data_IF_335284813327
#
_entry.id   IF_335284813327
#
_cell.length_a   1.000
_cell.length_b   1.000
_cell.length_c   1.000
_cell.angle_alpha   90.00
_cell.angle_beta   90.00
_cell.angle_gamma   90.00
#
_symmetry.space_group_name_H-M   'P 1'
#
loop_
_entity.id
_entity.type
_entity.pdbx_description
1 polymer ?
#
# COMPACT_ATOMS: atom_id res chain seq x y z
N UNK A 1 0.19 -7.67 23.37
CA UNK A 1 -0.42 -8.26 22.11
C UNK A 1 -1.74 -8.21 22.56
N UNK A 2 -2.96 -7.32 22.09
CA UNK A 2 -4.31 -7.14 22.69
C UNK A 2 -5.27 -7.59 21.70
N UNK A 3 -6.12 -8.66 21.78
CA UNK A 3 -6.43 -9.65 20.77
C UNK A 3 -7.34 -9.29 19.75
N UNK A 4 -7.51 -9.71 18.28
CA UNK A 4 -7.86 -9.64 17.37
C UNK A 4 -9.19 -10.73 17.99
N UNK A 5 -10.38 -9.63 18.38
CA UNK A 5 -11.37 -10.43 18.58
C UNK A 5 -12.15 -11.33 17.75
N UNK A 6 -11.65 -12.62 17.57
CA UNK A 6 -11.93 -13.51 16.59
C UNK A 6 -13.85 -13.16 15.80
N UNK A 7 -14.72 -12.45 17.00
CA UNK A 7 -15.82 -12.14 16.13
C UNK A 7 -16.32 -10.84 16.10
N UNK A 8 -15.22 -9.61 16.02
CA UNK A 8 -15.74 -8.21 15.52
C UNK A 8 -15.96 -8.56 13.69
N UNK A 9 -16.70 -7.92 13.78
CA UNK A 9 -17.87 -7.43 12.41
C UNK A 9 -16.29 -6.87 11.28
N UNK A 10 -16.32 -7.07 10.17
CA UNK A 10 -15.64 -6.35 9.31
C UNK A 10 -15.71 -4.97 9.34
N UNK A 11 -17.10 -4.43 9.09
CA UNK A 11 -17.43 -3.04 9.25
C UNK A 11 -16.73 -2.30 10.38
N UNK A 12 -17.07 -2.64 11.97
CA UNK A 12 -16.54 -2.15 13.06
C UNK A 12 -15.25 -2.39 13.25
N UNK A 13 -14.29 -3.47 12.78
CA UNK A 13 -12.56 -3.14 12.22
C UNK A 13 -12.51 -1.78 11.49
N UNK A 14 -13.01 -1.73 10.38
CA UNK A 14 -12.88 -0.80 9.40
C UNK A 14 -13.18 0.93 10.45
N UNK A 15 -14.09 0.87 10.73
CA UNK A 15 -14.62 2.17 11.85
C UNK A 15 -13.53 2.58 12.78
N UNK A 16 -13.24 1.47 13.59
CA UNK A 16 -12.27 1.60 14.76
C UNK A 16 -11.02 1.98 13.78
N UNK A 17 -10.39 1.36 12.98
CA UNK A 17 -9.28 1.99 11.97
C UNK A 17 -9.49 3.39 11.54
N UNK A 18 -10.82 4.14 11.10
CA UNK A 18 -11.20 5.13 10.46
C UNK A 18 -11.31 6.02 11.78
N UNK A 19 -11.64 5.69 12.81
CA UNK A 19 -11.28 6.49 14.21
C UNK A 19 -10.25 6.33 15.03
N UNK A 20 -9.19 6.14 14.83
CA UNK A 20 -7.53 6.00 15.43
C UNK A 20 -7.30 7.41 15.28
N UNK A 21 -6.78 7.47 16.75
CA UNK A 21 -6.27 8.66 16.56
C UNK A 21 -4.76 8.46 17.58
N UNK A 22 -4.30 7.30 17.72
CA UNK A 22 -3.02 7.13 18.38
C UNK A 22 -1.95 8.32 17.82
N UNK A 23 -1.64 7.75 16.57
CA UNK A 23 -0.49 8.53 16.22
C UNK A 23 -0.25 10.04 16.97
N UNK A 24 -1.54 10.96 17.03
CA UNK A 24 -1.50 12.07 17.95
C UNK A 24 -1.62 12.19 18.89
N UNK A 25 -3.16 11.16 19.95
CA UNK A 25 -3.33 11.08 21.26
C UNK A 25 -2.05 10.32 22.47
N UNK A 26 -1.27 9.37 21.22
CA UNK A 26 -0.45 8.41 22.52
C UNK A 26 0.43 7.93 21.31
N UNK A 27 0.97 8.33 20.64
CA UNK A 27 2.42 8.55 20.05
C UNK A 27 3.24 6.92 20.31
N UNK A 28 3.72 6.10 19.95
CA UNK A 28 4.52 5.28 20.10
C UNK A 28 5.92 5.46 20.24
N UNK A 29 5.78 6.30 18.91
CA UNK A 29 7.67 6.45 17.67
C UNK A 29 7.44 8.08 17.68
N UNK A 30 8.26 8.48 18.25
CA UNK A 30 8.50 9.78 17.66
C UNK A 30 7.42 11.03 18.73
N UNK A 31 7.12 12.24 17.84
CA UNK A 31 6.43 13.45 18.58
C UNK A 31 4.64 12.98 18.03
N UNK A 32 3.79 13.47 18.87
CA UNK A 32 2.43 13.87 17.82
C UNK A 32 2.40 14.09 16.51
N UNK A 33 1.16 13.72 15.94
CA UNK A 33 0.91 14.52 14.62
C UNK A 33 0.70 15.72 15.13
N UNK A 34 1.34 16.59 14.03
CA UNK A 34 0.91 17.92 14.32
C UNK A 34 -0.90 18.69 13.71
N UNK A 35 -1.62 17.81 13.52
CA UNK A 35 -2.87 17.56 12.70
C UNK A 35 -3.90 16.83 13.13
N UNK A 36 -4.63 16.88 12.47
CA UNK A 36 -6.32 15.79 13.32
C UNK A 36 -5.64 14.58 12.14
N UNK A 37 -5.87 13.38 13.03
CA UNK A 37 -5.83 11.72 12.62
C UNK A 37 -6.85 11.64 11.27
N UNK A 38 -6.53 11.57 10.28
CA UNK A 38 -7.44 11.18 9.29
C UNK A 38 -7.07 10.05 8.30
N UNK A 39 -7.31 8.62 9.13
CA UNK A 39 -6.55 7.10 8.71
C UNK A 39 -7.44 7.14 6.98
N UNK A 40 -6.73 7.07 6.15
CA UNK A 40 -6.95 6.76 4.79
C UNK A 40 -6.63 5.08 4.56
N UNK A 41 -7.78 4.58 3.51
CA UNK A 41 -7.42 2.75 3.09
C UNK A 41 -8.76 2.79 2.62
N UNK A 42 -9.02 1.50 2.00
CA UNK A 42 -9.96 1.36 0.67
C UNK A 42 -10.11 -0.09 1.41
N UNK A 43 -10.99 -0.88 1.73
CA UNK A 43 -10.89 -2.15 2.26
C UNK A 43 -12.60 -3.09 1.66
N UNK A 44 -12.63 -3.78 1.03
CA UNK A 44 -13.39 -4.77 1.85
C UNK A 44 -13.38 -6.36 1.40
N UNK A 45 -14.17 -6.94 1.90
CA UNK A 45 -13.33 -8.46 2.44
C UNK A 45 -13.24 -9.09 1.13
N UNK A 46 -14.07 -9.04 -0.24
CA UNK A 46 -14.25 -9.69 -1.24
C UNK A 46 -12.98 -9.19 -2.37
N UNK A 47 -12.13 -8.51 -2.07
CA UNK A 47 -11.19 -7.51 -2.73
C UNK A 47 -9.71 -8.43 -3.22
N UNK A 48 -9.57 -8.88 -4.24
CA UNK A 48 -8.68 -9.49 -5.31
C UNK A 48 -7.24 -8.88 -4.98
N UNK A 49 -7.38 -7.91 -5.34
CA UNK A 49 -5.84 -7.25 -5.75
C UNK A 49 -5.73 -5.94 -4.01
N UNK A 50 -4.78 -5.97 -3.94
CA UNK A 50 -4.10 -5.50 -2.82
C UNK A 50 -2.94 -4.12 -3.10
N UNK A 51 -3.41 -3.08 -2.71
CA UNK A 51 -1.86 -1.84 -3.03
C UNK A 51 -1.74 -1.71 -1.70
N UNK A 52 -0.21 -2.27 -1.48
CA UNK A 52 0.04 -1.95 -0.16
C UNK A 52 1.37 -1.11 -0.10
N UNK A 53 1.28 0.60 0.09
CA UNK A 53 1.71 1.85 -0.30
C UNK A 53 2.47 2.39 0.98
N UNK A 54 3.45 3.31 1.10
CA UNK A 54 3.53 3.75 2.74
C UNK A 54 2.80 4.61 3.68
N UNK A 55 2.39 6.00 3.42
CA UNK A 55 1.58 6.63 3.66
C UNK A 55 0.69 7.58 2.73
N UNK A 56 -0.54 7.96 2.88
CA UNK A 56 -0.92 9.38 2.45
C UNK A 56 0.34 10.22 2.19
N UNK A 57 -0.24 11.21 0.94
CA UNK A 57 0.96 12.49 1.48
C UNK A 57 -0.60 13.66 1.83
N UNK A 58 0.40 14.99 1.83
CA UNK A 58 -0.60 15.96 1.99
C UNK A 58 -2.50 15.96 0.84
N UNK A 59 -1.89 15.80 -0.06
CA UNK A 59 -3.59 15.91 -1.23
C UNK A 59 -4.29 14.93 -0.75
N UNK A 60 -3.64 13.47 -0.46
CA UNK A 60 -5.24 12.22 0.39
C UNK A 60 -5.23 13.06 1.55
N UNK A 61 -4.59 13.48 2.37
CA UNK A 61 -5.36 14.06 3.59
C UNK A 61 -6.73 15.12 3.44
N UNK A 62 -6.09 15.62 2.63
CA UNK A 62 -6.98 16.93 2.71
C UNK A 62 -8.22 16.58 1.65
N UNK A 63 -8.34 15.72 1.21
CA UNK A 63 -9.85 14.72 0.20
C UNK A 63 -9.99 14.00 0.88
N UNK A 64 -9.32 12.75 1.78
CA UNK A 64 -9.56 11.71 2.36
C UNK A 64 -9.48 10.68 1.24
N UNK A 65 -9.41 10.56 0.12
CA UNK A 65 -9.35 9.60 -0.87
C UNK A 65 -7.56 9.38 -1.09
N UNK A 66 -7.45 7.82 -1.23
CA UNK A 66 -6.00 7.43 -1.15
C UNK A 66 -5.82 7.46 -2.45
N UNK A 67 -4.78 8.09 -3.02
CA UNK A 67 -3.87 7.99 -4.75
C UNK A 67 -4.60 9.18 -5.21
N UNK A 68 -5.09 10.42 -4.51
CA UNK A 68 -5.99 11.46 -5.23
C UNK A 68 -4.63 12.55 -5.56
N UNK A 69 -3.93 11.70 -6.18
CA UNK A 69 -2.63 12.75 -6.89
C UNK A 69 -2.24 12.04 -8.19
N UNK A 70 -0.83 13.30 -8.89
CA UNK A 70 -0.44 12.32 -9.91
C UNK A 70 0.00 10.76 -9.91
N UNK A 71 0.84 10.12 -8.94
CA UNK A 71 0.83 9.39 -8.35
C UNK A 71 -0.08 7.87 -8.46
N UNK A 72 -1.25 8.08 -7.79
CA UNK A 72 -2.66 7.57 -8.55
C UNK A 72 -2.92 7.24 -9.99
N UNK A 73 -2.90 8.36 -10.53
CA UNK A 73 -3.15 8.38 -12.03
C UNK A 73 -2.03 7.35 -12.63
N UNK A 74 -0.50 7.40 -12.61
CA UNK A 74 0.38 6.82 -12.85
C UNK A 74 0.00 5.21 -12.38
N UNK A 75 -0.43 4.92 -11.43
CA UNK A 75 -0.93 3.43 -10.77
C UNK A 75 -1.87 2.88 -11.53
N UNK A 76 -2.88 3.97 -11.78
CA UNK A 76 -3.75 3.10 -12.88
C UNK A 76 -3.32 2.81 -14.61
N UNK A 77 -2.65 3.80 -14.65
CA UNK A 77 -1.81 3.52 -15.99
C UNK A 77 -1.11 2.51 -16.18
N UNK A 78 -0.25 2.33 -14.98
CA UNK A 78 0.22 0.60 -14.81
C UNK A 78 0.17 -0.57 -14.67
N UNK A 79 -1.51 -0.28 -13.46
CA UNK A 79 -2.50 -1.42 -13.79
C UNK A 79 -3.12 -1.36 -15.18
N UNK A 80 -3.43 -0.70 -15.57
CA UNK A 80 -4.44 -0.96 -16.94
C UNK A 80 -5.29 -1.14 -16.66
N UNK A 81 -5.83 -0.04 -15.24
CA UNK A 81 -7.63 0.22 -15.10
C UNK A 81 -7.89 0.99 -15.18
N UNK A 82 -9.20 1.66 -15.07
CA UNK A 82 -9.96 3.07 -14.99
C UNK A 82 -9.98 3.39 -13.64
N UNK A 83 -10.08 4.58 -13.45
CA UNK A 83 -11.00 5.27 -12.03
C UNK A 83 -11.28 4.94 -11.19
N UNK A 84 -13.11 4.13 -11.74
CA UNK A 84 -14.09 3.43 -11.38
C UNK A 84 -13.79 1.36 -11.10
N UNK A 85 -12.86 1.33 -11.70
CA UNK A 85 -12.37 -0.09 -11.34
C UNK A 85 -11.28 -0.13 -10.27
N UNK A 86 -10.35 1.29 -9.86
CA UNK A 86 -9.44 1.50 -9.10
C UNK A 86 -10.00 1.85 -7.82
N UNK A 87 -11.44 2.50 -7.65
CA UNK A 87 -11.67 2.90 -6.33
C UNK A 87 -13.25 1.54 -5.95
N UNK A 88 -13.46 0.92 -6.76
CA UNK A 88 -14.45 0.12 -6.33
C UNK A 88 -12.99 -1.13 -5.03
N UNK A 89 -13.76 -0.69 -4.13
CA UNK A 89 -13.36 -1.73 -2.90
C UNK A 89 -13.83 -3.33 -2.66
N UNK A 90 -14.89 -3.38 -3.28
CA UNK A 90 -14.71 -4.83 -3.58
C UNK A 90 -14.26 -5.51 -4.28
N UNK A 91 -13.02 -4.87 -4.91
CA UNK A 91 -12.27 -5.57 -6.39
C UNK A 91 -10.80 -4.94 -5.81
N UNK A 92 -10.82 -3.81 -5.16
CA UNK A 92 -9.54 -3.06 -5.33
C UNK A 92 -9.08 -2.63 -3.53
N UNK A 93 -8.57 -3.08 -2.99
CA UNK A 93 -7.65 -2.83 -1.46
C UNK A 93 -6.90 -2.03 -1.54
N UNK A 94 -6.80 -0.45 -1.00
CA UNK A 94 -5.50 -0.03 -0.96
C UNK A 94 -5.22 0.12 0.72
N UNK A 95 -4.25 -0.46 1.37
CA UNK A 95 -3.93 -0.59 2.92
C UNK A 95 -2.63 -0.40 3.10
N UNK A 96 -2.31 1.17 2.82
CA UNK A 96 -0.70 1.24 3.42
C UNK A 96 0.12 1.40 4.65
N UNK A 97 1.04 1.10 4.75
CA UNK A 97 2.00 0.86 6.47
C UNK A 97 1.40 1.79 6.80
N UNK A 98 1.53 2.93 6.64
CA UNK A 98 0.55 3.88 7.77
C UNK A 98 -0.56 4.56 7.32
N UNK A 99 -1.39 5.22 7.97
CA UNK A 99 -2.99 5.48 7.68
C UNK A 99 -3.21 6.70 7.70
N UNK A 100 -2.34 7.72 8.17
CA UNK A 100 -2.65 9.32 8.66
C UNK A 100 -1.25 9.73 7.68
N UNK A 101 -1.55 11.25 7.11
CA UNK A 101 -0.28 11.73 6.73
C UNK A 101 0.68 12.11 7.59
N UNK A 102 1.90 11.61 7.39
CA UNK A 102 2.77 11.48 8.67
C UNK A 102 3.80 13.16 8.81
N UNK A 103 3.30 13.62 7.82
CA UNK A 103 3.89 15.12 7.75
C UNK A 103 5.03 15.47 6.97
N UNK A 104 5.54 16.26 6.64
CA UNK A 104 6.41 16.98 5.63
C UNK A 104 8.19 16.58 5.88
N UNK A 105 9.16 16.08 5.71
CA UNK A 105 10.42 16.57 6.27
C UNK A 105 11.20 17.38 5.03
N UNK A 106 12.61 17.20 5.18
CA UNK A 106 13.26 17.99 3.85
C UNK A 106 13.47 17.34 2.22
N UNK A 107 13.15 16.01 2.55
CA UNK A 107 12.95 15.53 1.22
C UNK A 107 11.76 14.77 0.75
N UNK A 108 10.53 15.45 1.61
CA UNK A 108 9.33 15.12 0.82
C UNK A 108 8.60 14.44 2.41
N UNK A 109 7.46 14.00 2.53
CA UNK A 109 6.43 13.10 3.35
C UNK A 109 7.56 12.50 4.41
N UNK A 110 7.28 12.79 5.27
CA UNK A 110 7.96 11.44 6.31
C UNK A 110 7.66 10.02 6.47
N UNK A 111 8.45 9.08 7.14
CA UNK A 111 7.81 7.76 6.77
C UNK A 111 6.77 7.52 7.55
N UNK A 112 6.30 6.05 7.16
CA UNK A 112 4.92 5.92 7.85
C UNK A 112 5.22 5.60 9.14
N UNK A 113 3.96 6.21 9.97
CA UNK A 113 3.86 5.93 11.57
C UNK A 113 3.95 4.09 11.64
N UNK A 114 5.02 3.58 13.01
CA UNK A 114 5.15 2.56 13.08
C UNK A 114 3.97 1.60 13.91
N UNK A 115 3.52 2.94 14.93
CA UNK A 115 2.39 2.15 15.47
C UNK A 115 1.52 1.80 14.30
N UNK A 116 1.15 2.10 13.44
CA UNK A 116 0.00 2.15 12.67
C UNK A 116 -0.15 0.21 12.06
N UNK A 117 1.23 -0.26 11.81
CA UNK A 117 1.38 -1.38 11.08
C UNK A 117 1.05 -1.83 12.37
N UNK A 118 1.89 -1.93 13.53
CA UNK A 118 1.49 -3.04 14.32
C UNK A 118 0.50 -3.49 15.63
N UNK A 119 -0.67 -2.18 14.82
CA UNK A 119 -1.86 -2.18 15.81
C UNK A 119 -3.00 -2.54 14.75
N UNK A 120 -2.43 -2.25 13.16
CA UNK A 120 -3.82 -2.43 12.66
C UNK A 120 -3.67 -3.83 11.45
N UNK A 121 -2.37 -4.07 10.72
CA UNK A 121 -1.93 -4.49 9.55
C UNK A 121 -2.38 -6.22 9.58
N UNK A 122 -1.76 -6.66 10.62
CA UNK A 122 -2.49 -7.89 10.90
C UNK A 122 -3.93 -8.38 11.00
N UNK A 123 -4.26 -7.37 11.96
CA UNK A 123 -5.94 -7.82 11.68
C UNK A 123 -6.76 -7.31 10.45
N UNK A 124 -6.32 -6.15 9.72
CA UNK A 124 -6.94 -6.26 8.26
C UNK A 124 -6.44 -7.15 7.81
N UNK A 125 -5.14 -7.82 7.47
CA UNK A 125 -4.75 -8.57 5.74
C UNK A 125 -5.53 -9.67 6.27
N UNK A 126 -5.72 -10.48 7.87
CA UNK A 126 -6.53 -11.40 8.12
C UNK A 126 -7.97 -11.35 7.63
N UNK A 127 -8.88 -10.46 7.34
CA UNK A 127 -9.99 -9.91 6.56
C UNK A 127 -9.68 -9.76 5.39
N UNK A 128 -8.89 -10.44 4.12
CA UNK A 128 -8.54 -9.75 2.75
C UNK A 128 -8.51 -11.71 2.36
N UNK A 129 -9.81 -12.36 2.54
CA UNK A 129 -9.46 -13.90 2.32
C UNK A 129 -9.25 -14.09 1.15
N UNK A 130 -9.90 -13.28 -0.06
CA UNK A 130 -10.14 -13.44 -1.20
C UNK A 130 -8.97 -12.92 -1.90
N UNK A 131 -7.85 -12.24 -0.92
CA UNK A 131 -6.73 -11.51 -1.85
C UNK A 131 -5.79 -12.58 -2.38
N UNK A 132 -5.48 -12.66 -4.08
CA UNK A 132 -5.14 -13.06 -4.82
C UNK A 132 -3.23 -12.19 -5.62
N UNK A 133 -3.14 -10.84 -5.02
CA UNK A 133 -2.40 -10.13 -5.85
C UNK A 133 -2.21 -8.93 -4.69
N UNK A 134 -1.07 -8.93 -4.40
CA UNK A 134 -0.45 -7.77 -3.72
C UNK A 134 0.76 -7.21 -3.89
N UNK A 135 0.05 -5.82 -4.51
CA UNK A 135 1.02 -4.60 -5.20
C UNK A 135 1.93 -4.20 -3.82
N UNK A 136 3.51 -4.73 -3.83
CA UNK A 136 4.18 -3.24 -2.83
C UNK A 136 4.95 -2.80 -3.39
N UNK A 137 4.65 -1.51 -2.82
CA UNK A 137 4.79 0.09 -3.32
C UNK A 137 5.85 0.53 -2.51
N UNK A 138 7.17 0.69 -2.68
CA UNK A 138 8.17 1.68 -2.09
C UNK A 138 8.95 0.78 -1.06
N UNK A 139 10.00 1.58 -0.51
CA UNK A 139 11.34 0.75 0.33
C UNK A 139 10.27 0.49 1.88
N UNK A 140 9.60 1.20 2.31
CA UNK A 140 8.53 0.53 3.75
C UNK A 140 8.11 -0.69 3.66
N UNK A 141 6.98 -0.28 2.15
CA UNK A 141 6.30 -1.39 2.32
C UNK A 141 7.09 -2.89 2.08
N UNK A 142 8.20 -2.38 0.90
CA UNK A 142 8.57 -3.82 0.67
C UNK A 142 9.59 -4.24 1.54
N UNK A 143 9.71 -3.60 2.70
CA UNK A 143 10.55 -4.08 3.71
C UNK A 143 9.37 -4.87 4.74
N UNK A 144 8.48 -4.07 4.59
CA UNK A 144 7.41 -5.01 5.27
C UNK A 144 6.79 -6.44 5.06
N UNK A 145 6.66 -6.65 3.99
CA UNK A 145 6.41 -7.61 3.49
C UNK A 145 7.22 -8.45 2.72
N UNK A 146 8.21 -7.99 2.32
CA UNK A 146 9.23 -8.99 1.85
C UNK A 146 10.47 -9.44 2.67
N UNK A 147 10.51 -8.58 3.72
CA UNK A 147 11.53 -8.45 5.14
C UNK A 147 12.62 -8.03 5.00
N UNK A 148 13.60 -7.77 5.65
CA UNK A 148 14.84 -7.51 6.11
C UNK A 148 15.66 -7.52 4.87
N UNK A 149 15.73 -8.74 4.33
CA UNK A 149 16.58 -9.35 3.30
C UNK A 149 16.56 -8.92 2.03
N UNK A 150 15.29 -8.50 1.45
CA UNK A 150 14.84 -8.02 0.41
C UNK A 150 15.06 -6.52 0.17
N UNK A 151 14.78 -5.63 1.21
CA UNK A 151 14.65 -4.31 1.63
C UNK A 151 16.62 -3.87 1.73
N UNK A 152 17.78 -4.76 2.00
CA UNK A 152 18.86 -4.66 1.98
C UNK A 152 19.90 -4.49 0.36
N UNK A 153 18.49 -5.29 0.09
CA UNK A 153 19.11 -4.91 -2.00
C UNK A 153 18.60 -3.86 -2.30
N UNK A 154 17.82 -2.45 -1.45
CA UNK A 154 16.92 -1.64 -2.45
C UNK A 154 16.04 -1.99 -3.28
N UNK A 155 15.61 -0.51 -3.39
CA UNK A 155 14.07 -0.63 -4.40
C UNK A 155 14.38 -1.73 -5.62
N UNK A 156 15.35 -1.31 -6.45
CA UNK A 156 15.24 -1.63 -8.14
C UNK A 156 15.72 -3.11 -8.06
N UNK A 157 16.66 -3.67 -6.90
CA UNK A 157 16.94 -5.07 -6.85
C UNK A 157 15.31 -5.94 -6.65
N UNK A 158 15.11 -5.37 -5.56
CA UNK A 158 14.03 -6.14 -5.31
C UNK A 158 12.60 -6.25 -6.13
N UNK A 159 12.70 -4.73 -6.84
CA UNK A 159 11.78 -4.64 -8.41
C UNK A 159 12.15 -5.41 -9.56
N UNK A 160 13.39 -5.75 -9.64
CA UNK A 160 14.36 -6.45 -11.00
C UNK A 160 13.75 -8.22 -10.57
N UNK A 161 13.37 -8.37 -9.10
CA UNK A 161 13.64 -9.68 -9.23
C UNK A 161 11.95 -10.28 -8.47
N UNK A 162 11.06 -9.54 -9.14
CA UNK A 162 9.51 -9.56 -9.38
C UNK A 162 9.43 -10.73 -9.55
N UNK A 163 9.63 -11.94 -10.52
CA UNK A 163 9.78 -13.08 -10.99
C UNK A 163 9.64 -14.22 -9.86
N UNK A 164 11.36 -13.74 -9.36
CA UNK A 164 11.49 -14.91 -8.28
C UNK A 164 10.45 -14.28 -6.92
N UNK A 165 10.27 -13.37 -6.73
CA UNK A 165 9.15 -13.21 -5.48
C UNK A 165 7.91 -13.55 -5.47
N UNK A 166 7.25 -13.06 -6.86
CA UNK A 166 6.29 -13.43 -7.29
C UNK A 166 6.11 -15.25 -7.22
N UNK A 167 7.42 -15.62 -7.87
CA UNK A 167 7.06 -17.64 -7.80
C UNK A 167 7.60 -18.12 -6.68
N UNK A 168 7.58 -17.93 -5.23
CA UNK A 168 7.70 -18.06 -4.45
C UNK A 168 6.38 -18.84 -3.51
N UNK A 169 5.92 -19.21 -4.36
CA UNK A 169 4.20 -20.27 -3.71
C UNK A 169 3.44 -19.86 -3.11
N UNK A 170 3.86 -18.47 -2.80
CA UNK A 170 2.78 -17.89 -1.25
C UNK A 170 1.38 -17.08 -2.25
N UNK A 171 0.21 -17.13 -1.52
CA UNK A 171 -1.21 -16.64 -2.02
C UNK A 171 -0.81 -15.66 -0.72
N UNK A 172 -1.07 -14.44 -1.05
CA UNK A 172 -1.47 -13.68 -2.04
C UNK A 172 0.12 -13.65 -3.08
N UNK A 173 0.24 -13.72 -4.49
CA UNK A 173 1.33 -13.64 -5.23
C UNK A 173 1.61 -12.10 -5.32
N UNK A 174 3.39 -11.60 -4.72
CA UNK A 174 3.75 -10.79 -4.46
C UNK A 174 4.25 -9.80 -5.96
N UNK A 175 4.08 -8.72 -6.31
CA UNK A 175 4.82 -7.91 -7.44
C UNK A 175 4.98 -6.55 -6.61
N UNK A 176 6.45 -6.76 -6.41
CA UNK A 176 7.15 -5.10 -5.87
C UNK A 176 7.40 -4.09 -6.97
N UNK A 177 7.03 -2.73 -6.33
CA UNK A 177 6.76 -1.73 -7.63
C UNK A 177 7.73 -0.43 -6.67
N UNK A 178 8.70 -0.03 -7.65
CA UNK A 178 8.68 1.79 -7.27
C UNK A 178 7.71 2.12 -6.90
N UNK A 179 7.95 3.47 -6.31
CA UNK A 179 7.03 4.45 -5.91
C UNK A 179 6.55 5.05 -7.26
N UNK A 180 4.78 5.03 -7.69
CA UNK A 180 4.93 5.92 -8.97
C UNK A 180 5.17 7.52 -9.04
N UNK A 181 5.75 8.27 -7.97
CA UNK A 181 5.74 9.74 -8.45
C UNK A 181 6.93 9.57 -9.08
N UNK A 182 6.94 10.86 -9.69
CA UNK A 182 7.91 11.78 -10.44
C UNK A 182 9.35 11.94 -10.19
N UNK A 183 9.49 11.90 -8.86
CA UNK A 183 10.68 11.42 -8.01
C UNK A 183 11.75 10.56 -9.09
N UNK A 184 11.12 9.37 -9.25
CA UNK A 184 10.97 8.16 -9.97
C UNK A 184 11.44 8.09 -11.39
N UNK A 185 11.21 9.26 -11.98
CA UNK A 185 11.12 9.19 -13.60
C UNK A 185 12.72 9.11 -14.49
N UNK A 186 13.54 9.71 -13.89
CA UNK A 186 14.65 9.27 -13.92
C UNK A 186 15.38 7.53 -13.68
N UNK A 187 15.11 6.97 -12.78
CA UNK A 187 15.03 5.47 -12.79
C UNK A 187 14.19 4.74 -13.79
N UNK A 188 13.04 5.08 -13.90
CA UNK A 188 12.13 4.53 -15.04
C UNK A 188 12.70 4.62 -16.29
N UNK A 189 13.34 5.53 -16.77
CA UNK A 189 13.96 6.03 -18.13
C UNK A 189 15.06 5.42 -18.19
N UNK A 190 16.22 4.50 -17.08
CA UNK A 190 16.83 3.75 -17.05
C UNK A 190 16.55 2.43 -16.59
N UNK A 191 15.72 2.14 -16.31
CA UNK A 191 15.02 0.27 -16.19
C UNK A 191 13.45 0.01 -17.25
N UNK A 192 14.32 0.46 -18.66
CA UNK A 192 13.31 0.11 -19.40
C UNK A 192 12.47 -1.40 -19.82
N UNK A 193 12.72 -2.16 -18.66
CA UNK A 193 12.48 -3.77 -18.69
C UNK A 193 11.30 -3.25 -17.67
N UNK A 194 11.54 -2.47 -16.59
CA UNK A 194 10.03 -1.94 -15.93
C UNK A 194 8.64 -2.15 -17.31
N UNK A 195 8.79 -1.47 -18.04
CA UNK A 195 7.46 -0.90 -18.70
C UNK A 195 7.28 -2.05 -19.67
N UNK A 196 8.69 -2.59 -20.29
CA UNK A 196 8.68 -3.59 -21.58
C UNK A 196 8.26 -4.86 -20.79
N UNK A 197 8.35 -5.38 -19.29
CA UNK A 197 8.37 -6.79 -19.06
C UNK A 197 7.64 -6.98 -17.54
N UNK A 198 7.34 -5.95 -16.86
CA UNK A 198 6.94 -6.10 -15.54
C UNK A 198 5.27 -5.50 -15.86
N UNK A 199 5.04 -4.21 -16.23
CA UNK A 199 3.73 -4.03 -16.38
C UNK A 199 3.26 -4.68 -17.39
N UNK A 200 3.49 -5.32 -18.86
CA UNK A 200 2.50 -6.03 -19.76
C UNK A 200 1.98 -7.19 -18.63
N UNK A 201 2.74 -8.03 -17.95
CA UNK A 201 2.46 -8.97 -16.93
C UNK A 201 1.68 -8.68 -15.82
N UNK A 202 1.97 -7.39 -15.30
CA UNK A 202 0.98 -6.71 -14.50
C UNK A 202 -0.18 -7.06 -14.96
N UNK A 203 -0.61 -6.13 -15.78
CA UNK A 203 -1.83 -5.69 -16.56
C UNK A 203 -2.38 -6.80 -16.98
N UNK A 204 -1.94 -7.97 -17.80
CA UNK A 204 -2.41 -9.47 -17.43
C UNK A 204 -3.31 -10.25 -16.44
N UNK A 205 -2.67 -10.13 -15.01
CA UNK A 205 -3.14 -10.21 -14.04
C UNK A 205 -4.00 -9.62 -13.24
N UNK A 206 -3.99 -8.22 -13.45
CA UNK A 206 -4.97 -7.82 -13.14
C UNK A 206 -6.31 -7.28 -13.71
N UNK A 207 -6.39 -7.90 -14.93
CA UNK A 207 -7.52 -7.66 -15.93
C UNK A 207 -8.07 -9.39 -15.52
N UNK A 208 -7.42 -10.33 -15.67
CA UNK A 208 -7.60 -11.83 -14.70
C UNK A 208 -8.55 -11.87 -13.68
N UNK A 209 -8.01 -10.92 -12.88
CA UNK A 209 -8.83 -10.97 -11.69
C UNK A 209 -9.65 -9.87 -11.08
N UNK A 210 -10.00 -8.78 -12.24
CA UNK A 210 -11.27 -8.06 -12.55
C UNK A 210 -12.28 -8.34 -13.28
N UNK A 211 -11.81 -9.35 -14.45
CA UNK A 211 -13.27 -10.06 -15.15
C UNK A 211 -14.09 -10.77 -14.62
#
# INVERSE_FOLDING_TARGET
>A
MDGVKADEPFESLVEAVRACRICRDAPRYGPPLGHEPRPILQLSESARICIASQAPGIRAHTSGRPFDDPSGVRLREWMGIDEAQFYDASRVAILPMGFCFPGVGAGGDLPPRRECREIWQHRLFARLPDLKLLLVIGGHALRWHLGAEWARRGVTETVRAWREIGAAGASPRIVPLPHPSWHNNRWLKTHGWFEQDLLPELRREVHALLA
#
